data_IF_088077016667
#
_entry.id   IF_088077016667
#
_cell.length_a   1.000
_cell.length_b   1.000
_cell.length_c   1.000
_cell.angle_alpha   90.00
_cell.angle_beta   90.00
_cell.angle_gamma   90.00
#
_symmetry.space_group_name_H-M   'P 1'
#
loop_
_entity.id
_entity.type
_entity.pdbx_description
1 polymer ?
#
# COMPACT_ATOMS: atom_id res chain seq x y z
N UNK A 1 -0.75 4.49 15.20
CA UNK A 1 -1.45 5.18 14.47
C UNK A 1 -1.36 4.43 13.21
N UNK A 2 -2.48 3.57 13.01
CA UNK A 2 -2.16 2.02 12.43
C UNK A 2 -2.96 1.98 11.28
N UNK A 3 -2.56 2.26 9.87
CA UNK A 3 -3.40 2.53 9.03
C UNK A 3 -3.96 0.78 8.72
N UNK A 4 -2.86 -0.22 8.94
CA UNK A 4 -3.66 -1.45 8.30
C UNK A 4 -4.02 -1.88 9.62
N UNK A 5 -4.67 -1.64 10.95
CA UNK A 5 -5.22 -2.17 12.16
C UNK A 5 -6.77 -1.82 11.39
N UNK A 6 -7.18 -0.81 11.19
CA UNK A 6 -8.04 -0.59 10.51
C UNK A 6 -8.72 -1.04 8.69
N UNK A 7 -7.72 -0.93 8.01
CA UNK A 7 -7.86 -1.56 6.91
C UNK A 7 -7.44 -2.90 6.62
N UNK A 8 -7.74 -3.59 6.64
CA UNK A 8 -7.37 -5.27 6.19
C UNK A 8 -6.18 -5.21 5.08
N UNK A 9 -6.65 -4.29 3.89
CA UNK A 9 -6.23 -4.12 2.42
C UNK A 9 -6.40 -2.54 2.35
N UNK A 10 -5.57 -2.22 1.55
CA UNK A 10 -4.56 -0.72 1.32
C UNK A 10 -4.93 -0.69 0.00
N UNK A 11 -5.03 0.14 -1.21
CA UNK A 11 -4.71 0.91 -2.42
C UNK A 11 -3.84 1.94 -2.36
N UNK A 12 -3.17 2.17 -3.64
CA UNK A 12 -1.88 2.95 -3.63
C UNK A 12 -2.69 4.46 -3.40
N UNK A 13 -4.06 4.22 -4.14
CA UNK A 13 -5.10 5.78 -3.67
C UNK A 13 -5.27 6.03 -2.30
N UNK A 14 -5.22 5.28 -1.25
CA UNK A 14 -5.61 5.37 -0.23
C UNK A 14 -4.67 6.01 0.40
N UNK A 15 -3.30 5.84 0.24
CA UNK A 15 -1.65 5.88 0.85
C UNK A 15 -0.95 7.45 0.23
N UNK A 16 -1.56 7.70 -1.49
CA UNK A 16 -1.62 8.89 -1.65
C UNK A 16 -2.44 10.13 -0.85
N UNK A 17 -3.57 9.73 -0.64
CA UNK A 17 -4.65 10.71 0.27
C UNK A 17 -4.37 10.75 1.81
N UNK A 18 -3.72 9.58 2.36
CA UNK A 18 -3.36 9.57 3.32
C UNK A 18 -1.96 10.32 3.89
N UNK A 19 -0.97 10.05 3.27
CA UNK A 19 0.33 10.83 3.32
C UNK A 19 0.56 11.83 2.27
N UNK A 20 -0.20 12.42 1.67
CA UNK A 20 -0.28 13.46 0.69
C UNK A 20 0.90 13.43 -0.09
N UNK A 21 1.09 11.89 -0.61
CA UNK A 21 2.11 12.21 -1.79
C UNK A 21 1.87 11.32 -3.40
N UNK A 22 3.06 11.80 -3.89
CA UNK A 22 2.45 11.36 -5.12
C UNK A 22 1.87 9.95 -5.37
N UNK A 23 1.27 9.56 -6.87
CA UNK A 23 1.45 8.04 -7.18
C UNK A 23 2.59 7.13 -7.05
N UNK A 24 3.60 7.76 -7.51
CA UNK A 24 4.47 7.15 -7.65
C UNK A 24 5.38 7.12 -6.48
N UNK A 25 5.29 7.95 -5.69
CA UNK A 25 5.88 7.77 -4.14
C UNK A 25 5.09 6.85 -3.21
N UNK A 26 4.17 6.96 -2.76
CA UNK A 26 2.93 5.50 -2.79
C UNK A 26 3.32 4.33 -2.79
N UNK A 27 3.46 4.13 -3.97
CA UNK A 27 4.19 2.88 -5.14
C UNK A 27 5.73 2.52 -4.21
N UNK A 28 6.30 3.16 -4.08
CA UNK A 28 7.95 3.12 -4.10
C UNK A 28 7.65 3.55 -2.52
N UNK A 29 6.95 3.41 -1.57
CA UNK A 29 6.87 3.38 -0.11
C UNK A 29 5.94 1.50 0.33
N UNK A 30 5.06 1.68 -0.65
CA UNK A 30 4.71 0.13 -0.44
C UNK A 30 5.10 -0.71 -1.01
N UNK A 31 5.97 -0.99 -2.26
CA UNK A 31 7.20 -1.88 -2.42
C UNK A 31 8.02 -2.17 -1.52
N UNK A 32 8.83 -1.20 -1.00
CA UNK A 32 9.25 -1.31 0.60
C UNK A 32 9.20 -1.95 1.39
N UNK A 33 8.13 -1.29 2.15
CA UNK A 33 7.41 -2.66 3.13
C UNK A 33 6.66 -3.81 2.39
N UNK A 34 6.94 -4.52 1.10
CA UNK A 34 6.73 -5.74 0.74
C UNK A 34 7.99 -6.27 0.64
N UNK A 35 9.07 -5.31 -0.04
CA UNK A 35 10.31 -6.29 0.32
C UNK A 35 11.01 -6.20 1.36
N UNK A 36 10.30 -5.68 2.32
CA UNK A 36 10.42 -5.99 4.43
C UNK A 36 10.01 -6.91 4.89
N UNK A 37 8.94 -7.52 3.79
CA UNK A 37 8.22 -8.51 4.45
C UNK A 37 6.91 -8.02 5.59
N UNK A 38 6.63 -6.73 5.51
CA UNK A 38 5.36 -5.71 6.34
C UNK A 38 4.34 -6.42 5.67
N UNK A 39 4.16 -6.51 4.23
CA UNK A 39 2.94 -6.37 3.51
C UNK A 39 3.07 -7.11 2.44
N UNK A 40 1.92 -7.52 2.00
CA UNK A 40 1.93 -8.14 0.81
C UNK A 40 1.15 -7.75 -0.69
N UNK A 41 1.72 -7.91 -1.80
CA UNK A 41 0.38 -7.21 -2.78
C UNK A 41 -0.65 -8.03 -3.34
N UNK A 42 -1.75 -7.89 -3.14
CA UNK A 42 -2.43 -9.26 -3.85
C UNK A 42 -3.13 -8.26 -5.63
N UNK A 43 -2.81 -8.70 -6.41
CA UNK A 43 -2.92 -8.52 -7.82
C UNK A 43 -1.60 -7.99 -8.46
N UNK A 44 -1.50 -8.39 -9.66
CA UNK A 44 -0.33 -8.18 -10.40
C UNK A 44 0.22 -6.66 -11.25
N UNK A 45 -1.00 -6.10 -11.39
CA UNK A 45 -0.70 -4.76 -12.00
C UNK A 45 -2.00 -4.20 -12.42
N UNK A 46 -2.27 -2.94 -12.00
CA UNK A 46 -3.06 -1.82 -12.37
C UNK A 46 -4.57 -1.83 -11.65
N UNK A 47 -5.41 -1.17 -11.58
CA UNK A 47 -6.76 -0.51 -10.81
C UNK A 47 -7.05 -1.58 -9.49
N UNK A 48 -6.73 -3.12 -9.74
CA UNK A 48 -7.07 -4.20 -8.78
C UNK A 48 -5.91 -4.43 -8.26
N UNK A 49 -4.73 -3.55 -7.79
CA UNK A 49 -3.66 -3.70 -7.14
C UNK A 49 -4.07 -3.18 -5.58
N UNK A 50 -4.29 -3.96 -4.51
CA UNK A 50 -4.07 -3.84 -3.32
C UNK A 50 -3.23 -4.54 -2.58
N UNK A 51 -3.10 -3.95 -1.21
CA UNK A 51 -1.76 -4.67 -0.19
C UNK A 51 -2.29 -4.77 0.98
N UNK A 52 -1.65 -6.12 1.46
CA UNK A 52 -2.01 -6.57 2.88
C UNK A 52 -1.04 -6.71 3.96
N UNK A 53 -1.49 -6.20 5.20
CA UNK A 53 -0.36 -6.90 5.89
C UNK A 53 -0.59 -8.16 6.39
N UNK A 54 1.20 -8.99 6.60
CA UNK A 54 1.37 -10.18 6.80
C UNK A 54 1.05 -10.23 8.15
#
# INVERSE_FOLDING_TARGET
MSLFLQHSKITNDEIEKFLHVSDATATRYLSQLEKEGKIKQVGKTGKGVSYSRI
#
